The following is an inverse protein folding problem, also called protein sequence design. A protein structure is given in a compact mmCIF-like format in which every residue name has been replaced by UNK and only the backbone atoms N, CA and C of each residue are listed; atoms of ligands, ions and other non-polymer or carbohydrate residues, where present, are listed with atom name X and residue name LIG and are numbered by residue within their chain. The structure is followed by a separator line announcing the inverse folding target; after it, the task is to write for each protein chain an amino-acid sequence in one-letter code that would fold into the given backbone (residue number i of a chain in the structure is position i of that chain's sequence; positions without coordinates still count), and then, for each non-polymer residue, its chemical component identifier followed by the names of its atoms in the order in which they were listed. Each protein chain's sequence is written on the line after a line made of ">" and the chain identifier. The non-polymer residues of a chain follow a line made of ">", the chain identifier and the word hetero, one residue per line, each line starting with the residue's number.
data_IF_010041072630
#
_entry.id   IF_010041072630
#
_cell.length_a   1.000
_cell.length_b   1.000
_cell.length_c   1.000
_cell.angle_alpha   90.00
_cell.angle_beta   90.00
_cell.angle_gamma   90.00
#
_symmetry.space_group_name_H-M   'P 1'
#
loop_
_entity.id
_entity.type
_entity.pdbx_description
1 polymer ?
#
# COMPACT_ATOMS: atom_id res chain seq x y z
N UNK A 1 0.79 -14.27 -2.36
CA UNK A 1 0.41 -13.52 -2.10
C UNK A 1 -1.03 -13.20 -1.10
N UNK A 2 -1.08 -11.78 -0.64
CA UNK A 2 -1.20 -11.37 0.72
C UNK A 2 -0.80 -10.50 2.00
N UNK A 3 0.00 -10.03 1.45
CA UNK A 3 0.76 -8.64 2.08
C UNK A 3 0.12 -7.20 1.84
N UNK A 4 -0.87 -6.91 3.15
CA UNK A 4 -1.82 -5.40 2.65
C UNK A 4 -0.42 -4.41 3.36
N UNK A 5 -0.52 -3.38 2.39
CA UNK A 5 0.40 -2.22 3.25
C UNK A 5 -0.31 -1.22 3.39
N UNK A 6 -0.48 -0.68 5.05
CA UNK A 6 -1.32 0.27 5.61
C UNK A 6 -0.37 1.77 5.78
N UNK A 7 -1.18 2.59 5.19
CA UNK A 7 -0.58 4.00 5.01
C UNK A 7 -1.32 4.81 5.59
N UNK A 8 -0.80 6.22 6.15
CA UNK A 8 -1.17 7.29 6.71
C UNK A 8 -1.14 8.37 5.67
N UNK A 9 -2.08 8.97 5.15
CA UNK A 9 -1.76 9.80 4.07
C UNK A 9 -2.91 11.23 4.36
N UNK A 10 -1.90 12.64 4.72
CA UNK A 10 -2.62 13.48 4.83
C UNK A 10 -4.41 13.58 6.02
N UNK A 11 -3.87 12.30 7.43
CA UNK A 11 -5.32 12.15 7.82
C UNK A 11 -4.30 12.12 9.62
N UNK A 12 -4.81 12.00 10.72
CA UNK A 12 -4.49 11.79 11.99
C UNK A 12 -4.40 10.34 12.13
N UNK A 13 -4.98 9.28 11.26
CA UNK A 13 -5.46 7.93 11.24
C UNK A 13 -5.31 6.93 9.96
N UNK A 14 -5.30 5.93 10.04
CA UNK A 14 -4.47 4.68 9.02
C UNK A 14 -5.85 4.98 8.01
N UNK A 15 -5.73 5.53 6.40
CA UNK A 15 -6.30 5.91 6.00
C UNK A 15 -6.38 5.46 4.81
N UNK A 16 -5.18 4.87 4.20
CA UNK A 16 -4.83 4.12 3.09
C UNK A 16 -3.92 3.06 2.85
N UNK A 17 -4.49 1.99 1.97
CA UNK A 17 -4.16 0.56 1.47
C UNK A 17 -3.49 0.49 0.45
N UNK A 18 -2.07 -1.08 0.52
CA UNK A 18 -1.68 -1.35 -1.05
C UNK A 18 -1.34 -2.83 -0.75
N UNK A 19 -1.53 -3.87 -1.93
CA UNK A 19 -1.48 -4.66 -1.76
C UNK A 19 0.03 -4.93 -2.37
N UNK A 20 0.70 -5.41 -1.48
CA UNK A 20 1.95 -6.32 -1.80
C UNK A 20 1.72 -6.91 -2.80
N UNK A 21 2.69 -7.30 -4.15
CA UNK A 21 2.64 -8.40 -5.22
C UNK A 21 4.07 -8.71 -5.47
N UNK A 22 5.37 -8.49 -4.61
CA UNK A 22 6.43 -8.84 -5.18
C UNK A 22 7.59 -7.87 -5.70
N UNK A 23 8.56 -8.13 -6.27
CA UNK A 23 9.43 -7.26 -6.83
C UNK A 23 9.39 -5.93 -6.61
N UNK A 24 9.00 -5.25 -5.47
CA UNK A 24 9.10 -3.61 -5.40
C UNK A 24 7.65 -3.25 -5.65
N UNK A 25 6.64 -4.03 -6.10
CA UNK A 25 5.34 -3.60 -7.00
C UNK A 25 4.19 -3.78 -5.47
N UNK A 26 3.32 -3.20 -5.72
CA UNK A 26 1.99 -3.10 -5.22
C UNK A 26 0.91 -3.12 -6.24
N UNK A 27 -0.13 -3.28 -6.17
CA UNK A 27 -1.34 -2.60 -6.44
C UNK A 27 -1.94 -2.06 -5.46
N UNK A 28 -2.12 -0.67 -6.02
CA UNK A 28 -2.94 0.19 -5.63
C UNK A 28 -3.33 1.31 -6.70
N UNK A 29 -4.27 1.84 -6.01
CA UNK A 29 -5.59 3.05 -6.69
C UNK A 29 -5.61 4.56 -5.96
N UNK A 30 -4.49 5.58 -7.35
CA UNK A 30 -4.63 6.43 -6.41
C UNK A 30 -6.31 7.08 -6.89
N UNK A 31 -6.45 8.32 -5.91
CA UNK A 31 -7.66 9.18 -5.89
C UNK A 31 -7.91 9.28 -7.41
N UNK A 32 -9.00 8.86 -8.47
CA UNK A 32 -9.37 9.29 -9.37
C UNK A 32 -8.94 8.57 -10.23
N UNK A 33 -8.42 7.05 -10.19
CA UNK A 33 -7.84 6.03 -10.94
C UNK A 33 -8.21 4.97 -10.83
N UNK A 34 -8.14 3.89 -11.55
CA UNK A 34 -8.14 2.71 -11.42
C UNK A 34 -7.21 2.03 -10.90
N UNK A 35 -7.12 1.09 -10.12
CA UNK A 35 -6.20 -0.14 -9.42
C UNK A 35 -4.97 -0.48 -10.71
N UNK A 36 -3.76 -0.03 -10.11
CA UNK A 36 -2.64 -0.06 -11.00
C UNK A 36 -1.39 -1.17 -10.31
N UNK A 37 -0.56 -1.73 -11.35
CA UNK A 37 0.58 -1.75 -10.47
C UNK A 37 1.82 -1.19 -10.15
N UNK A 38 2.09 0.00 -9.34
CA UNK A 38 2.64 0.84 -9.36
C UNK A 38 3.82 0.43 -7.94
N UNK A 39 5.14 0.66 -8.00
CA UNK A 39 6.36 0.92 -7.17
C UNK A 39 5.68 0.89 -5.61
N UNK A 40 6.15 0.24 -4.95
CA UNK A 40 6.26 0.52 -3.56
C UNK A 40 7.70 0.94 -2.98
N UNK A 41 7.72 2.31 -3.03
CA UNK A 41 9.24 3.04 -2.97
C UNK A 41 8.23 4.38 -2.76
N UNK A 42 9.64 5.21 -1.72
CA UNK A 42 9.50 6.62 -1.66
C UNK A 42 8.27 6.94 -0.99
N UNK A 43 7.21 7.90 -1.58
CA UNK A 43 6.62 8.41 -0.72
C UNK A 43 5.57 7.36 -0.04
N UNK A 44 5.44 6.19 -0.85
CA UNK A 44 4.49 5.17 -0.10
C UNK A 44 5.27 3.73 0.63
N UNK A 45 6.22 4.10 0.65
CA UNK A 45 6.99 2.86 1.88
C UNK A 45 7.45 4.21 2.72
N UNK A 46 7.17 5.59 2.79
CA UNK A 46 7.78 6.76 4.04
C UNK A 46 6.31 6.67 5.04
N UNK A 47 4.92 6.38 4.64
CA UNK A 47 4.02 6.77 5.15
C UNK A 47 3.48 5.22 5.01
N UNK A 48 4.42 4.35 5.22
CA UNK A 48 3.99 2.62 5.38
C UNK A 48 3.63 2.91 7.29
N UNK A 49 2.76 2.02 8.11
CA UNK A 49 2.83 2.43 9.27
C UNK A 49 2.44 0.99 9.51
N UNK A 50 1.93 0.17 9.37
CA UNK A 50 1.64 -1.30 9.41
C UNK A 50 1.52 -2.17 7.97
N UNK A 51 2.28 -3.33 8.11
CA UNK A 51 2.22 -4.62 7.19
C UNK A 51 1.19 -5.53 8.08
N UNK A 52 0.74 -6.05 7.30
CA UNK A 52 -0.34 -7.36 7.36
C UNK A 52 0.13 -8.52 6.52
N UNK A 53 0.10 -9.48 6.90
CA UNK A 53 0.59 -10.84 6.70
C UNK A 53 -1.03 -11.68 6.78
N UNK A 54 -1.74 -12.27 5.78
CA UNK A 54 -2.38 -13.35 5.64
C UNK A 54 -1.49 -14.43 5.53
N UNK A 55 -2.09 -15.23 6.81
CA UNK A 55 -1.26 -16.54 6.90
C UNK A 55 -2.50 -17.51 6.60
N UNK A 56 -2.65 -19.25 6.12
CA UNK A 56 -3.93 -19.88 6.02
C UNK A 56 -3.40 -20.64 7.13
#
# INVERSE_FOLDING_TARGET
>A
MGDVIIMQVQANEPNHAGVYIGDGLMIHHMYGQLSNRVPYSGYWQERAIITLRYIK
#
